data_IF_792997966486
#
_entry.id   IF_792997966486
#
_cell.length_a   1.000
_cell.length_b   1.000
_cell.length_c   1.000
_cell.angle_alpha   90.00
_cell.angle_beta   90.00
_cell.angle_gamma   90.00
#
_symmetry.space_group_name_H-M   'P 1'
#
loop_
_entity.id
_entity.type
_entity.pdbx_description
1 polymer ?
#
# COMPACT_ATOMS: atom_id res chain seq x y z
N UNK A 1 19.53 24.05 35.49
CA UNK A 1 18.73 23.40 35.27
C UNK A 1 17.52 23.77 34.71
N UNK A 2 16.68 24.26 33.79
CA UNK A 2 15.69 24.10 33.29
C UNK A 2 15.53 24.60 32.35
N UNK A 3 15.20 24.17 31.08
CA UNK A 3 14.38 24.55 29.53
C UNK A 3 14.35 23.24 28.61
N UNK A 4 14.02 21.81 28.98
CA UNK A 4 14.02 20.80 28.27
C UNK A 4 12.14 20.25 28.19
N UNK A 5 11.51 21.03 29.40
CA UNK A 5 10.20 20.11 29.35
C UNK A 5 9.32 21.10 28.77
N UNK A 6 9.75 21.94 27.84
CA UNK A 6 8.10 22.59 27.17
C UNK A 6 8.25 22.37 25.79
N UNK A 7 8.79 21.77 25.05
CA UNK A 7 8.80 21.18 23.78
C UNK A 7 7.97 19.83 23.04
N UNK A 8 7.61 18.82 24.55
CA UNK A 8 6.64 17.69 23.79
C UNK A 8 5.44 18.03 24.02
N UNK A 9 4.67 19.19 24.41
CA UNK A 9 3.75 19.46 24.86
C UNK A 9 2.50 19.33 23.44
N UNK A 10 2.69 19.44 22.03
CA UNK A 10 1.90 19.68 21.04
C UNK A 10 2.21 18.58 19.81
N UNK A 11 2.59 17.82 20.02
CA UNK A 11 2.86 16.94 18.58
C UNK A 11 1.42 16.68 17.81
N UNK A 12 0.79 16.76 17.05
CA UNK A 12 -0.45 16.37 16.21
C UNK A 12 0.13 14.67 16.11
N UNK A 13 -1.05 13.96 16.56
CA UNK A 13 -0.85 12.40 16.72
C UNK A 13 -1.82 11.58 15.48
N UNK A 14 -2.56 12.94 15.62
CA UNK A 14 -3.91 11.67 14.52
C UNK A 14 -3.48 12.58 13.23
N UNK A 15 -3.40 11.67 12.22
CA UNK A 15 -2.98 11.88 10.09
C UNK A 15 -2.53 10.67 9.53
N UNK A 16 -2.33 11.06 8.50
CA UNK A 16 -1.71 9.83 7.41
C UNK A 16 -0.17 10.39 7.20
N UNK A 17 0.48 9.20 7.63
CA UNK A 17 1.93 9.42 6.98
C UNK A 17 2.52 8.52 5.72
N UNK A 18 2.84 9.56 4.64
CA UNK A 18 2.82 8.90 3.49
C UNK A 18 4.99 9.06 4.10
N UNK A 19 5.26 7.29 4.19
CA UNK A 19 6.31 6.73 4.51
C UNK A 19 6.75 6.14 3.25
N UNK A 20 8.44 6.38 3.06
CA UNK A 20 9.65 5.99 2.07
C UNK A 20 10.22 4.45 2.51
N UNK A 21 9.30 3.93 2.47
CA UNK A 21 9.74 2.94 3.43
C UNK A 21 11.35 2.45 2.03
N UNK A 22 12.35 1.94 3.25
CA UNK A 22 13.91 1.34 2.25
C UNK A 22 13.50 -0.02 2.07
N UNK A 23 14.68 -1.10 1.52
CA UNK A 23 14.67 -2.13 1.64
C UNK A 23 15.27 -2.67 2.63
N UNK A 24 15.27 -3.77 3.05
CA UNK A 24 15.57 -4.23 4.29
C UNK A 24 14.79 -4.43 5.53
N UNK A 25 14.02 -3.60 6.18
CA UNK A 25 12.77 -3.83 6.99
C UNK A 25 11.94 -4.62 6.86
N UNK A 26 10.73 -4.93 7.98
CA UNK A 26 9.47 -5.16 7.39
C UNK A 26 8.82 -4.03 7.64
N UNK A 27 7.45 -4.06 6.50
CA UNK A 27 6.80 -3.26 6.67
C UNK A 27 6.21 -2.49 8.50
N UNK A 28 6.27 -3.06 8.92
CA UNK A 28 5.66 -3.50 10.64
C UNK A 28 6.91 -2.58 11.25
N UNK A 29 8.60 -3.11 10.93
CA UNK A 29 9.46 -2.69 11.70
C UNK A 29 10.01 -1.19 10.75
N UNK A 30 8.71 -0.63 9.72
CA UNK A 30 9.46 0.70 9.10
C UNK A 30 7.94 1.47 9.96
N UNK A 31 7.17 1.05 11.03
CA UNK A 31 6.66 1.76 11.59
C UNK A 31 7.34 2.99 12.96
N UNK A 32 8.19 2.16 13.02
CA UNK A 32 9.36 2.62 14.47
C UNK A 32 9.37 4.19 14.45
N UNK A 33 10.25 3.89 12.91
CA UNK A 33 10.29 5.93 12.59
C UNK A 33 9.21 6.79 12.81
N UNK A 34 8.08 6.19 12.37
CA UNK A 34 6.48 6.75 12.79
C UNK A 34 6.26 7.52 14.33
N UNK A 35 6.96 6.49 14.71
CA UNK A 35 6.07 6.25 16.07
C UNK A 35 6.86 6.93 17.27
N UNK A 36 8.22 7.03 16.87
CA UNK A 36 9.13 7.79 17.52
C UNK A 36 9.04 9.04 16.98
N UNK A 37 8.53 9.75 15.75
CA UNK A 37 8.53 11.09 15.46
C UNK A 37 7.05 11.62 15.77
N UNK A 38 5.86 10.56 16.01
CA UNK A 38 5.13 11.30 16.59
C UNK A 38 4.69 10.99 18.02
N UNK A 39 5.52 10.26 18.97
CA UNK A 39 5.32 9.90 20.34
C UNK A 39 4.18 9.26 20.89
N UNK A 40 3.67 7.93 19.47
CA UNK A 40 2.48 7.80 19.77
C UNK A 40 2.69 5.98 19.51
N UNK A 41 2.03 4.95 20.16
CA UNK A 41 2.15 3.38 19.47
C UNK A 41 1.05 2.95 18.79
N UNK A 42 0.56 4.07 18.62
CA UNK A 42 -1.28 4.07 17.64
C UNK A 42 -0.98 4.58 16.20
N UNK A 43 0.15 2.97 15.22
CA UNK A 43 0.29 3.49 13.82
C UNK A 43 -0.35 1.52 13.12
N UNK A 44 -0.64 2.60 12.02
CA UNK A 44 -1.10 1.18 11.19
C UNK A 44 -0.85 1.48 9.97
N UNK A 45 -0.01 0.30 9.40
CA UNK A 45 0.18 0.71 7.60
C UNK A 45 -1.30 0.30 7.28
N UNK A 46 -1.25 0.79 5.86
CA UNK A 46 -2.37 0.53 4.87
C UNK A 46 -2.58 -0.36 3.87
N UNK A 47 -1.12 -1.62 3.89
CA UNK A 47 -0.82 -2.47 3.13
C UNK A 47 0.62 -3.11 2.88
N UNK A 48 1.09 -4.10 3.51
CA UNK A 48 2.25 -4.60 3.35
C UNK A 48 2.78 -4.36 2.07
N UNK A 49 4.60 -3.87 2.36
CA UNK A 49 5.46 -4.55 1.59
C UNK A 49 6.15 -5.47 1.88
N UNK A 50 7.05 -6.14 0.79
CA UNK A 50 8.07 -7.32 1.28
C UNK A 50 9.27 -5.98 1.73
N UNK A 51 9.69 -7.42 2.55
CA UNK A 51 10.75 -6.66 3.34
C UNK A 51 11.93 -6.30 2.01
N UNK A 52 12.38 -6.45 1.18
CA UNK A 52 13.27 -6.52 -0.04
C UNK A 52 12.72 -4.87 -0.79
N UNK A 53 11.66 -5.55 -0.92
CA UNK A 53 10.39 -3.97 -1.63
C UNK A 53 10.83 -2.69 -1.01
N UNK A 54 10.88 -0.98 -2.05
CA UNK A 54 11.01 -0.43 -1.49
C UNK A 54 9.64 0.44 -1.75
N UNK A 55 9.60 1.64 -1.60
CA UNK A 55 8.58 2.79 -1.88
C UNK A 55 7.43 3.18 -1.17
N UNK A 56 6.75 3.17 -1.35
CA UNK A 56 5.57 4.35 -0.73
C UNK A 56 4.86 3.24 0.24
N UNK A 57 4.70 3.16 1.57
CA UNK A 57 3.84 3.37 2.76
C UNK A 57 2.82 3.56 3.61
N UNK A 58 2.20 3.82 2.88
CA UNK A 58 0.81 4.74 3.80
C UNK A 58 0.46 4.23 5.01
N UNK A 59 0.73 5.06 6.39
CA UNK A 59 0.78 4.90 7.58
C UNK A 59 -0.16 5.77 7.84
N UNK A 60 -1.23 5.20 8.59
CA UNK A 60 -2.54 5.60 9.65
C UNK A 60 -2.25 5.87 10.79
N UNK A 61 -2.13 6.81 11.48
CA UNK A 61 -1.39 7.48 13.29
C UNK A 61 -2.82 7.69 13.92
N UNK A 62 -2.70 7.83 15.02
CA UNK A 62 -3.48 8.16 16.04
C UNK A 62 -5.20 7.27 16.00
N UNK A 63 -6.21 8.35 16.21
CA UNK A 63 -7.49 7.60 15.66
C UNK A 63 -8.06 7.33 14.43
N UNK A 64 -7.33 8.40 13.63
CA UNK A 64 -6.92 7.46 11.97
C UNK A 64 -6.65 5.94 11.55
N UNK A 65 -6.32 5.37 12.34
CA UNK A 65 -5.89 3.64 12.34
C UNK A 65 -7.25 3.09 11.99
N UNK A 66 -8.53 3.63 11.96
CA UNK A 66 -9.45 3.19 11.59
C UNK A 66 -9.47 3.01 10.25
N UNK A 67 -9.25 3.96 9.96
CA UNK A 67 -9.43 4.45 8.24
C UNK A 67 -8.47 3.28 7.43
N UNK A 68 -7.78 2.31 7.90
CA UNK A 68 -6.57 1.54 7.34
C UNK A 68 -6.89 0.76 6.24
N UNK A 69 -8.02 -0.22 6.52
CA UNK A 69 -8.53 -0.80 5.47
C UNK A 69 -9.38 -0.39 4.70
N UNK A 70 -10.06 0.87 4.61
CA UNK A 70 -10.31 1.23 2.97
C UNK A 70 -9.23 1.91 2.35
N UNK A 71 -7.93 2.53 2.74
CA UNK A 71 -6.78 2.87 2.06
C UNK A 71 -6.27 1.56 1.47
N UNK A 72 -6.29 0.70 2.49
CA UNK A 72 -5.94 -0.99 1.72
C UNK A 72 -6.97 -1.40 0.63
N UNK A 73 -7.85 -0.89 0.28
CA UNK A 73 -8.56 -1.56 -0.76
C UNK A 73 -8.25 -0.73 -1.84
N UNK A 74 -7.13 0.20 -2.16
CA UNK A 74 -6.63 1.04 -3.31
C UNK A 74 -6.40 0.03 -3.97
N UNK A 75 -6.64 0.45 -5.53
CA UNK A 75 -5.15 0.22 -6.18
C UNK A 75 -3.78 0.60 -6.45
N UNK A 76 -2.89 0.03 -6.52
CA UNK A 76 -1.24 0.57 -6.51
C UNK A 76 -0.77 0.73 -8.17
N UNK A 77 0.58 1.03 -8.02
CA UNK A 77 1.65 1.19 -9.31
C UNK A 77 2.76 0.78 -8.64
N UNK A 78 3.57 -0.33 -9.01
CA UNK A 78 5.01 -0.69 -8.76
C UNK A 78 5.79 0.01 -9.94
N UNK A 79 6.95 -0.68 -9.96
CA UNK A 79 8.27 -0.96 -10.94
C UNK A 79 8.74 -1.81 -10.29
N UNK A 80 9.08 -3.29 -11.07
CA UNK A 80 9.38 -4.14 -10.75
C UNK A 80 10.57 -4.58 -11.94
N UNK A 81 11.77 -4.98 -10.77
CA UNK A 81 12.79 -5.62 -11.75
C UNK A 81 12.70 -7.20 -11.43
N UNK A 82 12.64 -7.90 -12.80
CA UNK A 82 12.19 -9.45 -12.79
C UNK A 82 13.81 -9.99 -13.33
N UNK A 83 14.27 -11.31 -12.81
CA UNK A 83 15.24 -11.77 -13.46
C UNK A 83 14.38 -12.90 -14.02
N UNK A 84 14.71 -13.44 -15.21
CA UNK A 84 14.35 -14.33 -15.94
C UNK A 84 15.29 -15.91 -16.04
N UNK A 85 15.08 -16.81 -15.92
CA UNK A 85 16.00 -18.34 -15.82
C UNK A 85 16.06 -18.92 -14.46
N UNK A 86 15.36 -18.38 -13.26
CA UNK A 86 15.27 -18.92 -12.22
C UNK A 86 14.16 -18.93 -11.61
N UNK A 87 13.66 -19.79 -11.25
CA UNK A 87 12.62 -19.39 -10.12
C UNK A 87 12.73 -19.63 -8.30
N UNK A 88 12.61 -18.98 -7.85
CA UNK A 88 12.60 -19.26 -6.15
C UNK A 88 11.33 -19.61 -5.39
N UNK A 89 11.17 -20.32 -3.87
CA UNK A 89 10.50 -20.98 -3.62
C UNK A 89 9.27 -19.38 -2.99
N UNK A 90 9.80 -18.32 -2.72
CA UNK A 90 9.61 -17.22 -2.19
C UNK A 90 8.88 -16.39 -3.53
N UNK A 91 9.43 -16.44 -4.54
CA UNK A 91 9.47 -15.78 -5.69
C UNK A 91 9.82 -14.27 -5.90
N UNK A 92 11.27 -14.22 -4.73
CA UNK A 92 11.80 -12.98 -4.28
C UNK A 92 13.69 -13.59 -4.58
N UNK A 93 14.15 -12.51 -5.14
CA UNK A 93 15.92 -13.23 -5.28
C UNK A 93 16.37 -13.85 -3.31
N UNK A 94 15.90 -13.45 -2.88
CA UNK A 94 16.23 -13.97 -1.11
C UNK A 94 16.05 -15.80 -0.85
N UNK A 95 14.97 -16.04 -1.80
CA UNK A 95 13.95 -17.39 -2.13
C UNK A 95 15.27 -18.55 -2.74
N UNK A 96 14.99 -20.30 -1.76
CA UNK A 96 15.96 -21.31 -2.90
C UNK A 96 15.58 -21.33 -4.51
N UNK A 97 16.22 -21.81 -4.90
CA UNK A 97 16.29 -22.01 -6.51
C UNK A 97 15.78 -23.42 -6.26
N UNK A 98 14.01 -23.37 -6.47
CA UNK A 98 13.23 -24.68 -7.02
C UNK A 98 12.91 -24.48 -8.76
N UNK A 99 13.36 -24.05 -9.42
CA UNK A 99 13.45 -24.30 -11.09
C UNK A 99 14.10 -23.76 -11.78
N UNK A 100 14.94 -24.19 -13.07
CA UNK A 100 15.58 -22.93 -13.82
C UNK A 100 14.67 -24.04 -15.09
N UNK A 101 15.11 -22.99 -15.99
CA UNK A 101 14.54 -22.72 -17.33
C UNK A 101 15.78 -21.82 -18.14
N UNK A 102 15.13 -21.85 -19.53
CA UNK A 102 15.66 -20.81 -20.40
C UNK A 102 15.56 -19.35 -20.42
N UNK A 103 16.30 -18.75 -20.84
CA UNK A 103 16.34 -17.20 -20.81
C UNK A 103 15.12 -16.95 -22.32
N UNK A 104 14.56 -15.84 -22.05
CA UNK A 104 13.67 -15.51 -22.85
C UNK A 104 13.80 -14.80 -24.10
N UNK A 105 13.47 -14.98 -25.40
CA UNK A 105 13.73 -13.69 -26.27
C UNK A 105 12.98 -12.54 -25.86
N UNK A 106 13.34 -10.84 -25.96
CA UNK A 106 12.81 -9.93 -26.02
C UNK A 106 11.21 -10.07 -26.95
N UNK A 107 10.96 -10.36 -28.26
CA UNK A 107 9.95 -11.19 -28.71
C UNK A 107 9.01 -11.57 -27.77
N UNK A 108 9.33 -12.53 -27.49
CA UNK A 108 8.79 -13.79 -26.51
C UNK A 108 7.80 -12.99 -25.04
N UNK A 109 8.81 -12.12 -24.41
CA UNK A 109 8.75 -11.07 -23.35
C UNK A 109 7.85 -9.89 -23.67
N UNK A 110 7.81 -9.52 -25.01
CA UNK A 110 7.13 -8.03 -25.29
C UNK A 110 5.52 -8.96 -25.60
N UNK A 111 4.75 -10.23 -25.76
CA UNK A 111 4.57 -11.03 -26.14
C UNK A 111 3.60 -11.45 -25.08
N UNK A 112 4.20 -12.25 -23.98
CA UNK A 112 3.63 -12.73 -22.51
C UNK A 112 3.14 -11.30 -21.65
N UNK A 113 3.69 -10.05 -21.73
CA UNK A 113 3.51 -9.41 -20.86
C UNK A 113 2.25 -8.54 -21.72
N UNK A 114 2.01 -8.81 -23.05
CA UNK A 114 0.58 -7.97 -23.50
C UNK A 114 -0.40 -9.43 -23.11
N UNK A 115 -0.31 -10.47 -23.18
CA UNK A 115 -1.29 -11.76 -22.29
C UNK A 115 -1.77 -11.13 -21.17
N UNK A 116 -0.25 -11.25 -20.16
CA UNK A 116 -0.58 -10.89 -18.40
C UNK A 116 -1.67 -9.94 -18.48
N UNK A 117 -1.47 -8.79 -19.43
CA UNK A 117 -2.37 -7.58 -18.93
C UNK A 117 -3.92 -7.82 -18.90
N UNK A 118 -4.19 -9.22 -19.53
CA UNK A 118 -5.75 -9.67 -19.65
C UNK A 118 -6.04 -10.64 -18.95
N UNK A 119 -5.01 -10.65 -17.86
CA UNK A 119 -5.37 -11.87 -17.02
C UNK A 119 -6.00 -11.17 -15.56
N UNK A 120 -7.10 -11.92 -15.93
CA UNK A 120 -8.28 -11.62 -14.21
C UNK A 120 -8.46 -12.67 -13.30
N UNK A 121 -7.47 -13.51 -13.52
CA UNK A 121 -7.09 -14.45 -11.80
C UNK A 121 -5.71 -14.45 -11.88
N UNK A 122 -5.58 -14.74 -10.26
CA UNK A 122 -3.94 -15.17 -10.03
C UNK A 122 -3.94 -15.79 -9.13
N UNK A 123 -3.19 -16.84 -8.71
CA UNK A 123 -2.66 -17.79 -8.00
C UNK A 123 -1.58 -17.14 -7.52
N UNK A 124 -2.14 -16.57 -5.98
CA UNK A 124 -0.81 -15.89 -4.68
C UNK A 124 0.34 -16.67 -4.64
N UNK A 125 1.49 -16.04 -4.11
CA UNK A 125 2.55 -17.09 -3.85
C UNK A 125 2.12 -17.37 -2.67
N UNK A 126 3.53 -18.89 -2.17
CA UNK A 126 3.11 -19.53 -0.96
C UNK A 126 3.50 -18.28 0.26
N UNK A 127 4.32 -17.89 0.34
CA UNK A 127 4.96 -16.76 1.38
C UNK A 127 3.38 -15.40 1.12
N UNK A 128 2.70 -15.77 1.70
CA UNK A 128 2.31 -14.02 1.52
C UNK A 128 0.83 -14.39 2.78
N UNK A 129 0.64 -13.21 3.17
CA UNK A 129 -0.56 -13.50 4.37
C UNK A 129 -1.93 -13.54 4.02
N UNK A 130 -2.07 -14.84 3.26
CA UNK A 130 -3.33 -15.22 3.23
C UNK A 130 -3.96 -16.31 4.11
N UNK A 131 -4.76 -16.67 4.88
CA UNK A 131 -5.27 -17.28 5.19
C UNK A 131 -5.56 -18.99 4.55
N UNK A 132 -5.65 -19.62 4.82
CA UNK A 132 -6.00 -21.10 4.64
C UNK A 132 -6.27 -21.78 5.62
N UNK A 133 -7.28 -22.02 6.23
CA UNK A 133 -8.08 -23.17 7.15
C UNK A 133 -7.82 -22.46 8.46
N UNK A 134 -7.53 -21.17 8.83
CA UNK A 134 -7.17 -20.31 9.69
C UNK A 134 -5.85 -20.05 9.89
N UNK A 135 -4.97 -21.17 9.42
CA UNK A 135 -3.22 -20.82 9.07
C UNK A 135 -2.82 -19.54 8.10
N UNK A 136 -1.77 -18.64 8.33
CA UNK A 136 -1.23 -17.96 7.21
C UNK A 136 -0.34 -19.02 6.06
N UNK A 137 -0.76 -18.52 4.80
CA UNK A 137 0.24 -19.01 3.79
C UNK A 137 1.24 -19.40 3.90
N UNK A 138 2.03 -18.19 4.72
CA UNK A 138 3.54 -18.15 4.90
C UNK A 138 4.19 -18.77 5.74
N UNK A 139 3.16 -18.92 7.28
CA UNK A 139 3.53 -19.99 8.16
C UNK A 139 3.69 -21.07 7.54
N UNK A 140 2.46 -21.57 6.83
CA UNK A 140 2.71 -23.13 6.19
C UNK A 140 3.82 -23.59 5.44
N UNK A 141 4.34 -22.59 4.73
CA UNK A 141 5.63 -22.47 3.68
C UNK A 141 6.66 -22.65 4.38
N UNK A 142 7.43 -21.97 5.66
CA UNK A 142 7.95 -22.25 6.46
C UNK A 142 8.19 -23.32 7.07
N UNK A 143 7.46 -24.30 7.15
CA UNK A 143 7.18 -25.14 7.87
C UNK A 143 7.10 -26.45 6.87
N UNK A 144 7.34 -26.28 5.59
CA UNK A 144 7.61 -27.27 4.28
C UNK A 144 6.18 -27.72 3.97
N UNK A 145 5.20 -26.96 4.38
CA UNK A 145 4.06 -27.59 3.89
C UNK A 145 3.04 -26.87 2.73
N UNK A 146 2.92 -28.00 1.73
CA UNK A 146 2.51 -27.62 0.72
C UNK A 146 0.87 -27.11 1.08
N UNK A 147 0.29 -25.79 0.64
CA UNK A 147 -0.82 -25.08 0.82
C UNK A 147 -0.79 -24.82 -0.58
N UNK A 148 -2.74 -25.37 -0.95
CA UNK A 148 -3.30 -25.26 -2.01
C UNK A 148 -3.79 -23.97 -2.33
N UNK A 149 -3.28 -23.18 -2.61
CA UNK A 149 -3.72 -21.19 -2.44
C UNK A 149 -4.73 -21.01 -3.70
N UNK A 150 -6.24 -20.87 -3.21
CA UNK A 150 -7.10 -20.79 -4.75
C UNK A 150 -6.82 -19.64 -5.44
N UNK A 151 -6.90 -19.19 -6.66
CA UNK A 151 -6.88 -18.24 -7.35
C UNK A 151 -7.82 -17.27 -7.06
N UNK A 152 -7.46 -16.12 -7.22
CA UNK A 152 -8.25 -15.18 -6.83
C UNK A 152 -8.17 -13.85 -7.58
N UNK A 153 -9.53 -13.20 -8.13
CA UNK A 153 -9.49 -12.24 -8.86
C UNK A 153 -8.56 -11.09 -8.57
N UNK A 154 -8.18 -10.40 -10.29
CA UNK A 154 -7.02 -9.33 -9.82
C UNK A 154 -7.44 -8.87 -11.21
N UNK A 155 -7.39 -7.34 -11.20
CA UNK A 155 -7.41 -6.73 -12.59
C UNK A 155 -5.93 -5.61 -12.62
N UNK A 156 -5.26 -5.56 -14.06
CA UNK A 156 -4.03 -5.44 -14.56
C UNK A 156 -4.53 -4.65 -15.24
N UNK A 157 -4.46 -3.07 -15.01
CA UNK A 157 -4.79 -1.57 -15.87
C UNK A 157 -3.38 -1.30 -16.57
N UNK A 158 -2.28 -1.36 -16.19
CA UNK A 158 -1.12 -1.39 -17.02
C UNK A 158 -0.12 -2.48 -16.60
N UNK A 159 0.37 -2.96 -17.86
CA UNK A 159 2.15 -3.84 -17.65
C UNK A 159 2.77 -3.10 -18.97
N UNK A 160 4.10 -2.56 -18.65
CA UNK A 160 4.25 -1.79 -19.11
C UNK A 160 5.88 -2.08 -19.17
N UNK A 161 6.73 -2.84 -20.20
CA UNK A 161 8.38 -3.01 -20.14
C UNK A 161 8.82 -1.55 -20.78
N UNK A 162 9.70 -1.19 -19.60
CA UNK A 162 10.44 0.37 -19.59
C UNK A 162 11.92 -0.10 -20.11
N UNK A 163 12.63 -1.21 -19.67
CA UNK A 163 14.04 -1.00 -19.71
C UNK A 163 14.25 -3.29 -19.79
N UNK A 164 15.07 -3.16 -20.89
CA UNK A 164 15.44 -4.64 -20.53
C UNK A 164 17.33 -5.31 -20.80
N UNK A 165 17.45 -5.61 -19.87
CA UNK A 165 18.88 -6.15 -20.01
C UNK A 165 18.98 -7.60 -20.65
N UNK A 166 19.74 -8.00 -21.51
CA UNK A 166 20.34 -8.95 -22.18
C UNK A 166 21.22 -9.85 -21.94
N UNK A 167 21.80 -10.89 -22.05
CA UNK A 167 23.05 -11.12 -21.81
C UNK A 167 23.89 -11.00 -23.13
N UNK A 168 25.20 -11.87 -23.38
CA UNK A 168 25.78 -11.71 -24.58
C UNK A 168 24.83 -12.58 -25.60
N UNK A 169 24.61 -13.63 -25.64
CA UNK A 169 23.73 -13.84 -26.31
C UNK A 169 22.56 -13.37 -26.74
N UNK A 170 22.10 -12.17 -26.46
CA UNK A 170 20.79 -11.33 -26.78
C UNK A 170 19.73 -11.78 -26.26
N UNK A 171 19.68 -13.01 -25.25
CA UNK A 171 18.56 -13.34 -24.47
C UNK A 171 18.29 -12.46 -23.33
N UNK A 172 17.36 -12.57 -22.88
CA UNK A 172 16.41 -11.50 -22.11
C UNK A 172 16.98 -12.04 -20.61
N UNK A 173 17.85 -11.15 -19.35
CA UNK A 173 18.28 -12.01 -18.51
C UNK A 173 17.41 -10.83 -17.13
N UNK A 174 17.13 -9.69 -17.33
CA UNK A 174 16.47 -8.92 -16.75
C UNK A 174 15.40 -7.93 -17.55
N UNK A 175 14.42 -7.34 -16.42
CA UNK A 175 13.34 -6.87 -17.34
C UNK A 175 13.18 -5.44 -16.24
N UNK A 176 12.58 -4.28 -16.34
CA UNK A 176 12.47 -3.17 -15.42
C UNK A 176 10.89 -3.26 -16.32
N UNK A 177 9.71 -3.38 -15.46
CA UNK A 177 8.78 -3.44 -16.05
C UNK A 177 7.52 -2.59 -14.97
N UNK A 178 6.84 -1.64 -15.16
CA UNK A 178 5.82 -0.87 -15.00
C UNK A 178 4.53 -1.61 -14.65
N UNK A 179 3.89 -1.79 -13.52
CA UNK A 179 2.49 -2.03 -13.22
C UNK A 179 1.59 -1.20 -12.91
N UNK A 180 0.45 -1.03 -13.02
CA UNK A 180 -0.77 -1.02 -12.45
C UNK A 180 -1.96 -1.64 -11.89
N UNK A 181 -2.37 -2.35 -10.61
CA UNK A 181 -3.16 -2.93 -10.50
C UNK A 181 -3.89 -3.09 -9.47
N UNK A 182 -4.94 -4.14 -9.40
CA UNK A 182 -6.42 -4.07 -8.67
C UNK A 182 -5.42 -4.64 -7.02
N UNK A 183 -6.23 -3.79 -5.73
CA UNK A 183 -6.13 -4.91 -4.68
C UNK A 183 -5.72 -6.43 -4.72
N UNK A 184 -4.50 -6.79 -3.68
CA UNK A 184 -4.49 -8.03 -3.84
C UNK A 184 -3.51 -8.73 -4.80
N UNK A 185 -3.52 -7.89 -5.82
CA UNK A 185 -2.16 -8.85 -7.15
C UNK A 185 -1.17 -8.43 -6.16
N UNK A 186 -0.51 -9.45 -6.63
CA UNK A 186 0.93 -9.62 -6.52
C UNK A 186 1.69 -9.90 -7.97
N UNK A 187 2.68 -8.42 -6.96
CA UNK A 187 3.90 -8.52 -8.60
C UNK A 187 4.59 -9.56 -8.55
N UNK A 188 4.85 -10.00 -7.50
CA UNK A 188 6.03 -11.55 -7.65
C UNK A 188 5.42 -12.92 -8.08
N UNK A 189 4.16 -13.02 -8.21
CA UNK A 189 3.53 -14.10 -9.02
C UNK A 189 2.90 -13.44 -10.43
N UNK A 190 3.22 -12.25 -10.61
CA UNK A 190 2.80 -12.13 -12.17
C UNK A 190 4.46 -11.91 -13.09
N UNK A 191 5.60 -11.64 -12.35
CA UNK A 191 6.51 -12.57 -12.40
C UNK A 191 7.21 -13.63 -12.75
N UNK A 192 6.27 -14.54 -12.32
CA UNK A 192 6.23 -16.13 -12.23
C UNK A 192 5.38 -16.03 -13.76
N UNK A 193 4.32 -15.84 -13.92
CA UNK A 193 3.58 -15.91 -14.83
C UNK A 193 3.54 -15.59 -16.15
N UNK A 194 4.05 -14.33 -16.18
CA UNK A 194 4.96 -13.71 -17.45
C UNK A 194 5.94 -14.84 -17.79
N UNK A 195 6.32 -15.16 -17.20
CA UNK A 195 7.70 -16.28 -17.39
C UNK A 195 7.27 -17.63 -18.15
N UNK A 196 6.45 -17.83 -17.59
CA UNK A 196 5.66 -19.26 -17.76
C UNK A 196 4.98 -19.09 -19.14
N UNK A 197 4.26 -17.99 -19.37
CA UNK A 197 4.16 -17.38 -20.26
C UNK A 197 5.22 -17.10 -21.84
N UNK A 198 6.52 -16.87 -21.29
CA UNK A 198 7.56 -17.04 -22.31
C UNK A 198 8.31 -18.52 -22.52
N UNK A 199 8.08 -19.58 -21.41
CA UNK A 199 8.57 -21.05 -21.28
C UNK A 199 9.83 -20.64 -20.78
N UNK A 200 9.92 -19.64 -19.85
CA UNK A 200 11.21 -19.61 -18.80
C UNK A 200 10.45 -19.96 -17.03
N UNK A 201 11.55 -19.65 -16.78
CA UNK A 201 11.57 -19.15 -15.10
C UNK A 201 11.73 -17.80 -14.65
N UNK A 202 11.37 -17.31 -13.59
CA UNK A 202 11.51 -15.86 -12.77
C UNK A 202 11.57 -15.72 -11.47
N UNK A 203 11.95 -15.02 -10.84
CA UNK A 203 11.86 -13.95 -9.56
C UNK A 203 12.00 -12.67 -9.51
N UNK A 204 11.38 -12.15 -8.83
CA UNK A 204 11.70 -10.19 -8.48
C UNK A 204 13.01 -10.19 -8.11
N UNK A 205 14.20 -9.65 -8.27
CA UNK A 205 15.14 -8.71 -8.02
C UNK A 205 14.98 -7.73 -7.25
N UNK A 206 14.02 -6.77 -7.65
CA UNK A 206 13.55 -5.76 -7.64
C UNK A 206 11.97 -5.06 -7.05
N UNK A 207 11.41 -4.11 -6.13
CA UNK A 207 10.01 -4.36 -6.16
C UNK A 207 10.18 -2.59 -5.76
N UNK A 208 9.43 -1.84 -6.56
CA UNK A 208 9.19 -0.44 -5.87
C UNK A 208 7.61 -0.18 -5.90
N UNK A 209 7.25 0.36 -5.38
CA UNK A 209 5.90 1.13 -4.60
C UNK A 209 5.76 2.37 -5.44
N UNK A 210 5.32 2.53 -6.32
CA UNK A 210 5.22 4.05 -6.26
C UNK A 210 3.98 4.99 -5.88
N UNK A 211 2.66 3.90 -5.91
CA UNK A 211 1.41 4.25 -5.86
C UNK A 211 0.98 3.78 -5.10
N UNK A 212 -0.49 4.44 -4.18
CA UNK A 212 -1.49 3.68 -3.56
C UNK A 212 -2.38 4.88 -3.27
N UNK A 213 -3.64 4.41 -4.79
CA UNK A 213 -4.62 5.18 -4.64
C UNK A 213 -3.95 6.58 -5.34
N UNK A 214 -4.68 7.82 -4.93
CA UNK A 214 -4.52 9.10 -4.97
C UNK A 214 -2.61 9.47 -4.55
N UNK A 215 -2.39 8.68 -3.24
CA UNK A 215 -1.12 8.99 -2.97
C UNK A 215 0.42 8.44 -4.01
N UNK A 216 1.22 9.57 -3.88
CA UNK A 216 2.34 9.38 -4.31
C UNK A 216 3.84 9.29 -3.71
N UNK A 217 4.72 8.27 -4.29
CA UNK A 217 5.71 8.35 -3.30
C UNK A 217 6.83 9.11 -3.10
N UNK A 218 6.59 10.73 -4.42
CA UNK A 218 7.22 11.67 -4.27
C UNK A 218 7.18 12.65 -2.85
N UNK A 219 6.02 12.12 -2.58
CA UNK A 219 5.00 13.26 -1.27
C UNK A 219 5.62 12.75 0.00
N UNK A 220 6.41 11.09 0.04
CA UNK A 220 6.41 10.68 1.15
C UNK A 220 7.52 10.88 2.07
N UNK A 221 7.36 11.17 3.49
CA UNK A 221 8.75 11.36 4.17
C UNK A 221 9.84 10.47 3.70
N UNK A 222 10.95 11.04 3.87
CA UNK A 222 12.44 9.49 3.55
C UNK A 222 12.59 9.60 2.09
N UNK A 223 11.72 9.99 0.94
CA UNK A 223 11.71 9.92 -0.47
C UNK A 223 12.93 9.96 -0.93
N UNK A 224 13.96 11.67 -0.58
CA UNK A 224 14.92 11.83 -1.12
C UNK A 224 15.89 11.09 -0.65
N UNK A 225 16.03 10.23 0.28
CA UNK A 225 16.96 9.37 0.84
C UNK A 225 17.00 7.95 0.16
N UNK A 226 15.80 7.38 -1.18
CA UNK A 226 15.72 6.35 -1.63
C UNK A 226 16.56 6.76 -2.85
N UNK A 227 17.58 5.77 -3.46
CA UNK A 227 18.27 5.50 -4.44
C UNK A 227 17.19 5.42 -6.11
N UNK A 228 17.74 5.96 -6.78
CA UNK A 228 17.27 5.76 -8.21
C UNK A 228 16.88 4.01 -8.46
N UNK A 229 15.21 3.94 -8.43
CA UNK A 229 15.21 2.52 -9.13
C UNK A 229 15.35 2.10 -10.16
N UNK A 230 16.52 1.45 -10.77
CA UNK A 230 17.07 1.01 -11.99
C UNK A 230 17.35 -0.34 -11.95
N UNK A 231 17.31 -1.19 -13.12
CA UNK A 231 17.80 -3.07 -13.02
C UNK A 231 19.32 -3.05 -12.09
N UNK A 232 20.18 -2.01 -12.09
CA UNK A 232 21.66 -2.00 -11.73
C UNK A 232 21.43 -1.74 -10.26
N UNK A 233 20.43 -1.13 -10.02
CA UNK A 233 20.49 -0.73 -7.78
C UNK A 233 19.33 -1.57 -7.61
N UNK A 234 18.65 -2.69 -8.02
CA UNK A 234 17.85 -3.64 -8.09
C UNK A 234 18.83 -4.78 -7.98
N UNK A 235 19.62 -4.77 -8.92
CA UNK A 235 20.80 -6.40 -8.57
C UNK A 235 21.92 -5.89 -7.19
N UNK A 236 22.18 -4.72 -6.99
CA UNK A 236 23.34 -4.73 -5.67
C UNK A 236 23.06 -4.40 -4.66
N UNK A 237 21.53 -4.73 -4.40
CA UNK A 237 20.64 -4.47 -3.11
C UNK A 237 21.55 -3.83 -1.68
N UNK A 238 22.21 -2.69 -2.17
CA UNK A 238 22.50 -1.91 -1.75
C UNK A 238 21.93 -1.27 -1.21
N UNK A 239 21.65 -0.91 0.56
CA UNK A 239 20.61 0.08 1.39
C UNK A 239 21.28 1.49 1.16
N UNK A 240 20.63 2.78 1.21
CA UNK A 240 20.89 3.87 1.18
C UNK A 240 21.48 3.84 2.89
N UNK A 241 22.21 5.08 3.71
CA UNK A 241 22.53 5.11 4.81
C UNK A 241 21.47 6.16 5.05
N UNK A 242 20.61 6.21 7.13
CA UNK A 242 19.45 7.30 6.74
C UNK A 242 20.19 7.44 7.68
N UNK A 243 19.83 8.91 7.79
CA UNK A 243 19.33 10.21 9.00
C UNK A 243 18.12 9.86 9.56
N UNK A 244 18.36 8.67 10.97
CA UNK A 244 16.80 8.89 11.81
C UNK A 244 16.40 10.38 12.00
N UNK A 245 17.14 11.28 12.68
CA UNK A 245 16.64 12.50 12.93
C UNK A 245 15.99 13.27 11.89
N UNK A 246 16.55 13.19 10.59
CA UNK A 246 15.98 13.81 9.71
C UNK A 246 15.02 13.62 9.31
N UNK A 247 14.67 11.71 8.87
CA UNK A 247 13.37 11.21 8.37
C UNK A 247 12.04 11.75 9.74
N UNK A 248 12.63 11.69 11.04
CA UNK A 248 11.73 12.12 11.80
C UNK A 248 11.24 13.47 11.98
N UNK A 249 12.10 14.77 11.36
CA UNK A 249 11.43 15.79 11.43
C UNK A 249 10.78 15.97 10.02
N UNK A 250 11.07 15.31 8.79
CA UNK A 250 9.77 14.78 7.53
C UNK A 250 8.88 14.26 8.45
N UNK A 251 8.65 13.52 8.69
CA UNK A 251 7.20 12.71 9.28
C UNK A 251 6.60 13.63 10.29
N UNK A 252 6.98 14.42 10.80
CA UNK A 252 6.54 15.46 11.41
C UNK A 252 5.68 16.75 10.51
N UNK A 253 6.61 17.20 9.66
CA UNK A 253 6.09 18.40 8.84
C UNK A 253 5.25 17.61 7.76
N UNK A 254 5.78 16.60 7.32
CA UNK A 254 4.44 15.84 6.39
C UNK A 254 3.44 15.08 6.76
N UNK A 255 2.84 15.36 8.08
CA UNK A 255 1.81 14.66 8.53
C UNK A 255 0.69 15.03 8.14
N UNK A 256 0.03 14.41 7.20
CA UNK A 256 -1.58 15.04 6.31
C UNK A 256 -2.30 14.92 7.36
N UNK A 257 -3.19 16.12 7.60
CA UNK A 257 -4.52 16.35 8.69
C UNK A 257 -5.49 15.41 7.94
N UNK A 258 -6.40 15.32 8.58
CA UNK A 258 -7.69 14.55 7.73
C UNK A 258 -8.77 15.14 7.83
N UNK A 259 -8.25 16.58 6.50
CA UNK A 259 -9.59 17.63 5.93
C UNK A 259 -10.23 17.07 5.21
N UNK A 260 -11.14 17.48 4.44
CA UNK A 260 -11.95 17.23 3.26
C UNK A 260 -11.20 16.66 1.99
N UNK A 261 -10.32 17.32 1.74
CA UNK A 261 -9.04 16.98 0.74
C UNK A 261 -8.59 15.55 0.69
N UNK A 262 -7.65 15.56 2.38
CA UNK A 262 -7.16 14.36 2.39
C UNK A 262 -8.00 13.30 2.49
N UNK A 263 -9.89 13.52 2.98
CA UNK A 263 -11.15 12.33 2.71
C UNK A 263 -11.15 11.79 1.59
N UNK A 264 -11.14 13.30 0.82
CA UNK A 264 -11.41 12.65 -0.81
C UNK A 264 -10.37 12.10 -1.78
N UNK A 265 -9.47 12.12 -1.09
CA UNK A 265 -8.09 11.37 -1.99
C UNK A 265 -8.02 9.56 -0.43
N UNK A 266 -8.84 10.11 0.68
CA UNK A 266 -9.18 8.59 1.17
C UNK A 266 -10.26 7.79 0.07
N UNK A 267 -10.76 8.07 -0.72
CA UNK A 267 -12.30 7.65 -1.06
C UNK A 267 -13.73 8.78 -0.72
N UNK A 268 -13.55 8.97 -0.01
CA UNK A 268 -14.56 9.38 1.10
C UNK A 268 -15.30 10.69 0.57
N UNK A 269 -16.68 11.05 0.47
CA UNK A 269 -17.39 11.87 0.24
C UNK A 269 -17.70 12.90 1.30
N UNK A 270 -17.55 14.28 1.29
CA UNK A 270 -17.70 14.90 2.26
C UNK A 270 -18.67 14.99 3.16
N UNK A 271 -19.49 15.00 4.03
CA UNK A 271 -20.72 15.95 4.60
C UNK A 271 -20.47 16.59 5.95
N UNK A 272 -21.31 17.96 6.02
CA UNK A 272 -20.80 18.80 6.98
C UNK A 272 -22.48 19.04 8.01
N UNK A 273 -22.01 18.87 9.07
CA UNK A 273 -22.89 19.34 10.43
C UNK A 273 -23.72 20.34 10.30
N UNK A 274 -24.72 20.78 10.76
CA UNK A 274 -25.14 21.92 10.21
C UNK A 274 -25.37 22.60 11.57
N UNK A 275 -25.20 22.22 12.63
CA UNK A 275 -25.05 22.93 13.97
C UNK A 275 -24.18 22.52 14.99
N UNK A 276 -23.61 23.33 15.99
CA UNK A 276 -23.60 22.71 17.16
C UNK A 276 -24.23 21.62 17.91
N UNK A 277 -25.38 21.79 18.48
CA UNK A 277 -26.61 20.56 18.70
C UNK A 277 -26.77 19.65 17.81
N UNK A 278 -26.58 19.39 16.80
CA UNK A 278 -26.52 18.53 15.60
C UNK A 278 -25.21 17.86 15.90
N UNK A 279 -23.85 18.30 16.38
CA UNK A 279 -22.68 17.66 16.61
C UNK A 279 -22.58 16.91 17.76
N UNK A 280 -23.02 17.60 18.92
CA UNK A 280 -23.67 16.94 20.15
C UNK A 280 -24.46 15.80 20.05
N UNK A 281 -25.23 16.06 19.38
CA UNK A 281 -26.19 14.58 19.01
C UNK A 281 -25.75 13.59 18.27
N UNK A 282 -24.80 13.95 17.06
CA UNK A 282 -24.50 12.99 16.98
C UNK A 282 -22.57 12.27 17.32
N UNK A 283 -22.18 13.35 17.95
CA UNK A 283 -21.22 12.49 19.47
C UNK A 283 -21.58 11.47 20.31
N UNK A 284 -22.78 12.06 20.75
CA UNK A 284 -23.78 11.23 21.37
C UNK A 284 -24.31 9.35 21.06
N UNK A 285 -24.16 9.31 19.33
CA UNK A 285 -24.33 8.40 18.67
C UNK A 285 -26.45 8.72 18.23
N UNK A 286 -26.62 9.57 18.25
CA UNK A 286 -27.98 9.63 18.03
C UNK A 286 -28.95 9.06 16.77
N UNK A 287 -30.09 8.71 16.40
CA UNK A 287 -30.10 8.28 14.99
C UNK A 287 -29.78 9.62 14.35
N UNK A 288 -29.43 9.22 12.86
CA UNK A 288 -28.91 9.90 12.06
C UNK A 288 -29.91 10.50 11.14
N UNK A 289 -30.18 11.76 11.04
CA UNK A 289 -31.71 12.29 10.13
C UNK A 289 -30.88 13.55 9.30
N UNK A 290 -31.32 13.85 8.13
CA UNK A 290 -30.83 14.60 7.34
C UNK A 290 -30.84 16.23 8.09
N UNK A 291 -31.75 16.75 8.70
CA UNK A 291 -31.79 17.18 9.70
C UNK A 291 -30.22 17.63 10.57
N UNK A 292 -29.57 16.91 10.46
CA UNK A 292 -28.38 16.96 11.40
C UNK A 292 -27.14 17.75 10.37
N UNK A 293 -27.39 17.62 9.40
CA UNK A 293 -26.19 18.16 7.97
C UNK A 293 -26.86 18.69 7.36
N UNK A 294 -25.95 20.15 7.03
CA UNK A 294 -25.95 21.09 6.05
C UNK A 294 -26.42 20.36 4.54
N UNK A 295 -26.40 19.01 3.94
CA UNK A 295 -26.33 18.41 3.02
C UNK A 295 -27.45 17.71 2.74
N UNK A 296 -28.51 17.19 2.09
CA UNK A 296 -29.21 16.51 2.01
C UNK A 296 -29.04 14.87 1.80
N UNK A 297 -28.83 13.87 3.26
CA UNK A 297 -28.04 12.64 3.29
C UNK A 297 -28.38 11.69 2.07
N UNK A 298 -30.33 12.42 1.26
CA UNK A 298 -30.68 11.43 -0.05
C UNK A 298 -30.17 11.43 -0.96
N UNK A 299 -28.95 12.94 -1.27
CA UNK A 299 -28.46 13.16 -2.47
C UNK A 299 -27.08 12.14 -2.36
N UNK A 300 -26.96 11.52 -1.88
CA UNK A 300 -25.58 10.26 -1.71
C UNK A 300 -26.11 9.10 -1.71
N UNK A 301 -25.59 8.43 -2.95
CA UNK A 301 -26.07 6.96 -3.26
C UNK A 301 -25.68 6.05 -1.90
N UNK A 302 -26.19 4.93 -1.78
CA UNK A 302 -26.70 3.59 -1.23
C UNK A 302 -25.14 2.98 -1.56
N UNK A 303 -24.56 2.90 -0.25
CA UNK A 303 -23.09 2.26 0.01
C UNK A 303 -21.80 3.15 -0.31
N UNK A 304 -22.79 4.64 0.19
CA UNK A 304 -21.42 5.75 0.53
C UNK A 304 -21.08 5.93 1.60
N UNK A 305 -19.85 5.96 1.95
CA UNK A 305 -18.87 6.32 3.08
C UNK A 305 -18.50 7.75 2.71
N UNK A 306 -19.35 8.96 4.07
CA UNK A 306 -19.20 10.11 4.11
C UNK A 306 -18.03 10.23 5.40
N UNK A 307 -17.41 11.30 5.36
CA UNK A 307 -16.49 11.63 6.39
C UNK A 307 -17.12 13.33 6.58
N UNK A 308 -17.33 12.79 8.11
CA UNK A 308 -18.35 14.29 8.53
C UNK A 308 -17.57 15.28 8.85
N UNK A 309 -17.66 16.83 8.89
CA UNK A 309 -17.20 17.73 9.14
C UNK A 309 -17.73 18.12 9.60
N UNK A 310 -16.91 19.34 10.77
CA UNK A 310 -18.13 21.03 11.30
C UNK A 310 -17.78 21.97 10.49
N UNK A 311 -17.99 23.07 10.10
CA UNK A 311 -17.90 24.47 9.52
C UNK A 311 -17.05 24.59 9.88
N UNK A 312 -16.09 24.43 10.98
CA UNK A 312 -14.76 24.66 10.60
C UNK A 312 -13.83 23.53 10.15
N UNK A 313 -14.16 22.96 9.23
CA UNK A 313 -13.11 22.14 8.87
C UNK A 313 -12.68 20.95 9.41
N UNK A 314 -13.44 20.64 10.67
CA UNK A 314 -12.61 19.34 11.83
C UNK A 314 -13.16 18.20 11.33
N UNK A 315 -12.59 17.47 11.43
CA UNK A 315 -13.51 15.75 11.06
C UNK A 315 -13.38 15.23 12.67
N UNK A 316 -15.09 14.82 12.21
CA UNK A 316 -16.20 14.57 13.35
C UNK A 316 -16.34 12.87 12.86
N UNK A 317 -16.09 11.92 12.20
CA UNK A 317 -16.22 10.46 12.26
C UNK A 317 -16.35 10.52 10.76
N UNK A 318 -17.18 9.35 10.64
CA UNK A 318 -17.56 8.63 9.20
C UNK A 318 -18.48 7.74 9.48
N UNK A 319 -19.60 8.12 8.62
CA UNK A 319 -20.82 7.34 8.36
C UNK A 319 -20.63 6.65 7.15
N UNK A 320 -21.35 5.61 6.84
CA UNK A 320 -22.03 5.18 5.39
C UNK A 320 -23.11 4.57 5.41
N UNK A 321 -23.76 4.55 4.07
CA UNK A 321 -25.08 4.31 3.82
C UNK A 321 -25.39 3.06 3.53
N UNK A 322 -25.82 2.08 3.70
CA UNK A 322 -26.42 0.42 3.78
C UNK A 322 -26.75 0.53 2.10
N UNK A 323 -26.69 -0.87 1.92
CA UNK A 323 -27.79 -0.87 0.39
C UNK A 323 -28.80 -0.63 0.65
N UNK A 324 -29.73 -0.33 1.55
CA UNK A 324 -30.85 -0.09 1.32
C UNK A 324 -30.70 1.50 1.44
N UNK A 325 -29.64 2.67 1.50
CA UNK A 325 -29.74 3.61 1.38
C UNK A 325 -29.79 4.33 2.80
N UNK A 326 -29.90 3.63 3.98
CA UNK A 326 -29.61 3.93 5.22
C UNK A 326 -28.72 4.34 6.33
N UNK A 327 -28.39 5.45 6.86
CA UNK A 327 -27.14 5.87 7.57
C UNK A 327 -26.86 5.15 8.61
N UNK A 328 -25.59 4.84 8.68
CA UNK A 328 -25.27 4.32 9.76
C UNK A 328 -23.96 4.91 10.54
N UNK A 329 -23.25 4.74 11.92
CA UNK A 329 -21.80 5.06 12.22
C UNK A 329 -20.93 4.24 11.81
N UNK A 330 -20.02 4.11 11.79
CA UNK A 330 -18.95 3.85 10.92
C UNK A 330 -17.44 3.86 12.60
N UNK A 331 -17.60 5.60 12.84
CA UNK A 331 -17.19 5.35 13.99
C UNK A 331 -16.58 7.32 14.29
N UNK A 332 -17.10 7.87 15.00
CA UNK A 332 -16.98 8.76 15.84
C UNK A 332 -15.56 9.13 16.28
N UNK A 333 -15.19 10.75 16.21
CA UNK A 333 -13.85 11.13 16.92
C UNK A 333 -14.46 11.92 17.72
N UNK A 334 -14.50 11.75 18.83
CA UNK A 334 -14.66 12.82 20.56
C UNK A 334 -13.69 13.53 20.60
#
# INVERSE_FOLDING_TARGET
>A
MSNITEASANIKKDGIVLLAKRPGPTSFASLNSVKKALNTNKVGHTGTLDSFAQGLLVVCTGRLTKLAGNITAFDKSYQAVIHFGQETDSLEFTGSIIKEAPLPTEKALRSAVGKISKQTMQIPPAFSAIHINGERASDLARKGQEAQIPPRPIKIYKAEIKEIKTNEAGLVEYALIDFSVSKGTYIRSLARDIAYECGSAAHLTGLYRTKVGSFKIEDAAGYQTLKPFTIESAILHKEPAQDDEALKEEIRTKLLSFDRTTAADCGFESITIASASAQADFFNGKKLITAMFAQNLHDYPAGSQLAVFNEENRFLGLISKDENGRPGYRFVLN
#
